data_IF_135543472103
#
_entry.id   IF_135543472103
#
_cell.length_a   1.000
_cell.length_b   1.000
_cell.length_c   1.000
_cell.angle_alpha   90.00
_cell.angle_beta   90.00
_cell.angle_gamma   90.00
#
_symmetry.space_group_name_H-M   'P 1'
#
loop_
_entity.id
_entity.type
_entity.pdbx_description
1 polymer ?
#
# COMPACT_ATOMS: atom_id res chain seq x y z
N UNK A 1 9.71 14.38 9.72
CA UNK A 1 9.34 15.35 9.35
C UNK A 1 7.24 15.75 9.83
N UNK A 2 7.14 16.84 10.22
CA UNK A 2 5.87 16.79 10.49
C UNK A 2 5.75 18.05 8.84
N UNK A 3 4.12 17.36 8.53
CA UNK A 3 3.34 17.64 6.81
C UNK A 3 2.67 19.06 7.68
N UNK A 4 2.54 19.79 6.19
CA UNK A 4 2.26 21.00 6.67
C UNK A 4 0.35 20.53 6.13
N UNK A 5 -0.13 21.72 6.96
CA UNK A 5 -1.86 21.23 7.18
C UNK A 5 -2.13 21.37 5.77
N UNK A 6 -2.21 22.60 4.80
CA UNK A 6 -2.23 22.23 3.77
C UNK A 6 -2.07 20.99 2.65
N UNK A 7 -0.94 20.45 2.90
CA UNK A 7 -0.48 19.09 2.46
C UNK A 7 -0.98 17.77 3.09
N UNK A 8 -1.79 17.82 4.04
CA UNK A 8 -2.12 17.03 4.73
C UNK A 8 -3.82 17.09 4.49
N UNK A 9 -4.26 18.38 3.92
CA UNK A 9 -5.45 18.39 3.65
C UNK A 9 -5.90 17.97 1.76
N UNK A 10 -4.93 18.20 1.25
CA UNK A 10 -4.95 17.97 -0.40
C UNK A 10 -4.88 16.21 -0.49
N UNK A 11 -3.79 15.75 0.55
CA UNK A 11 -3.60 14.09 -0.05
C UNK A 11 -4.51 13.40 0.79
N UNK A 12 -5.64 13.87 1.51
CA UNK A 12 -6.37 13.71 2.50
C UNK A 12 -7.79 13.58 1.27
N UNK A 13 -8.33 14.55 0.86
CA UNK A 13 -8.84 14.82 -0.25
C UNK A 13 -8.75 13.92 -1.44
N UNK A 14 -7.74 13.77 -2.00
CA UNK A 14 -7.39 13.36 -3.10
C UNK A 14 -7.75 11.43 -2.48
N UNK A 15 -6.64 11.02 -1.69
CA UNK A 15 -6.89 9.55 -0.87
C UNK A 15 -8.70 9.25 -0.81
N UNK A 16 -9.31 10.29 -0.09
CA UNK A 16 -10.77 9.96 -0.09
C UNK A 16 -11.62 9.39 -1.82
N UNK A 17 -11.39 10.16 -3.07
CA UNK A 17 -11.38 9.85 -4.13
C UNK A 17 -10.95 8.23 -4.54
N UNK A 18 -9.42 8.21 -3.48
CA UNK A 18 -9.15 6.79 -4.42
C UNK A 18 -9.54 5.26 -3.33
N UNK A 19 -9.55 5.96 -2.18
CA UNK A 19 -10.65 5.02 -1.22
C UNK A 19 -11.66 4.17 -1.30
N UNK A 20 -12.89 4.92 -1.89
CA UNK A 20 -13.95 4.89 -2.61
C UNK A 20 -13.95 3.28 -3.32
N UNK A 21 -12.63 2.89 -4.17
CA UNK A 21 -12.94 1.84 -4.89
C UNK A 21 -11.46 0.74 -4.10
N UNK A 22 -11.22 0.96 -2.95
CA UNK A 22 -10.49 0.17 -1.71
C UNK A 22 -10.01 -1.15 -2.48
N UNK A 23 -11.06 -2.17 -2.46
CA UNK A 23 -10.96 -3.40 -3.02
C UNK A 23 -9.84 -3.36 -4.40
N UNK A 24 -10.96 -3.03 -5.22
CA UNK A 24 -10.46 -2.98 -6.60
C UNK A 24 -9.07 -2.02 -6.99
N UNK A 25 -8.89 -1.22 -6.31
CA UNK A 25 -7.22 -0.22 -5.91
C UNK A 25 -6.61 -1.33 -5.58
N UNK A 26 -6.57 -1.69 -4.38
CA UNK A 26 -5.78 -2.88 -3.89
C UNK A 26 -5.46 -3.97 -4.54
N UNK A 27 -6.26 -4.31 -5.60
CA UNK A 27 -6.18 -5.82 -5.92
C UNK A 27 -4.99 -5.29 -6.88
N UNK A 28 -5.31 -4.56 -8.04
CA UNK A 28 -4.34 -3.46 -9.45
C UNK A 28 -3.08 -3.82 -8.44
N UNK A 29 -2.68 -2.71 -7.26
CA UNK A 29 -1.41 -2.48 -6.98
C UNK A 29 -0.43 -3.76 -6.73
N UNK A 30 -1.28 -4.87 -5.84
CA UNK A 30 -0.50 -6.07 -5.36
C UNK A 30 -0.63 -7.04 -7.01
N UNK A 31 -1.33 -6.56 -7.91
CA UNK A 31 -1.36 -7.75 -9.07
C UNK A 31 -0.15 -7.29 -9.50
N UNK A 32 0.39 -5.55 -10.10
CA UNK A 32 1.20 -4.85 -10.57
C UNK A 32 2.66 -5.55 -9.72
N UNK A 33 2.29 -5.37 -8.53
CA UNK A 33 3.47 -5.88 -7.76
C UNK A 33 3.92 -7.18 -7.72
N UNK A 34 2.95 -7.92 -8.06
CA UNK A 34 3.68 -9.35 -8.49
C UNK A 34 4.18 -9.50 -10.05
N UNK A 35 3.93 -8.91 -11.10
CA UNK A 35 4.05 -9.08 -12.18
C UNK A 35 5.27 -8.21 -12.04
N UNK A 36 5.41 -6.98 -11.56
CA UNK A 36 6.86 -5.48 -11.75
C UNK A 36 7.71 -6.72 -10.84
N UNK A 37 7.60 -7.27 -10.14
CA UNK A 37 8.23 -7.67 -8.73
C UNK A 37 8.23 -9.19 -8.28
N UNK A 38 8.05 -10.08 -9.46
CA UNK A 38 7.87 -11.70 -9.10
C UNK A 38 8.34 -12.21 -7.75
N UNK A 39 9.59 -11.61 -6.84
CA UNK A 39 10.66 -11.77 -5.69
C UNK A 39 9.50 -11.75 -4.69
N UNK A 40 8.60 -10.84 -4.90
CA UNK A 40 7.43 -10.63 -3.84
C UNK A 40 6.47 -11.73 -3.61
N UNK A 41 6.20 -12.33 -4.29
CA UNK A 41 5.63 -13.44 -4.70
C UNK A 41 5.84 -14.90 -3.19
N UNK A 42 7.32 -14.51 -3.48
CA UNK A 42 7.87 -15.21 -1.71
C UNK A 42 7.31 -15.08 -0.49
N UNK A 43 6.55 -14.02 -0.47
CA UNK A 43 6.03 -13.60 1.14
C UNK A 43 4.12 -14.44 0.79
N UNK A 44 3.71 -14.68 0.25
CA UNK A 44 2.01 -14.89 -0.18
C UNK A 44 2.05 -16.53 -0.17
N UNK A 45 2.85 -17.55 0.53
CA UNK A 45 3.12 -18.55 0.37
C UNK A 45 1.56 -19.28 0.66
N UNK A 46 0.77 -18.92 1.37
CA UNK A 46 -0.85 -19.23 1.82
C UNK A 46 -1.38 -18.84 0.57
N UNK A 47 -0.97 -18.20 -0.22
CA UNK A 47 -2.18 -17.52 -1.43
C UNK A 47 -2.32 -18.64 -2.22
N UNK A 48 -2.95 -19.97 -2.03
CA UNK A 48 -2.88 -20.74 -3.24
C UNK A 48 -3.12 -20.52 -4.77
N UNK A 49 -4.31 -20.18 -5.13
CA UNK A 49 -4.66 -19.58 -6.42
C UNK A 49 -3.28 -18.91 -6.89
N UNK A 50 -3.30 -17.67 -6.29
CA UNK A 50 -1.89 -16.70 -6.66
C UNK A 50 -0.54 -17.81 -6.73
N UNK A 51 -0.35 -18.30 -6.00
CA UNK A 51 1.08 -19.35 -6.43
C UNK A 51 0.40 -20.46 -7.24
N UNK A 52 -0.66 -21.13 -7.53
CA UNK A 52 -0.34 -21.61 -8.56
C UNK A 52 -0.90 -21.41 -10.21
N UNK A 53 -1.46 -19.90 -10.51
CA UNK A 53 -1.72 -19.25 -11.45
C UNK A 53 -0.39 -17.91 -11.75
N UNK A 54 0.41 -17.70 -10.68
CA UNK A 54 1.75 -15.87 -10.78
C UNK A 54 2.32 -16.03 -12.14
N UNK A 55 3.27 -17.54 -12.36
CA UNK A 55 3.50 -17.65 -13.50
C UNK A 55 3.17 -17.12 -15.30
N UNK A 56 1.70 -17.34 -15.10
CA UNK A 56 1.01 -17.43 -16.73
C UNK A 56 -0.28 -16.61 -16.50
N UNK A 57 -0.74 -16.18 -15.32
CA UNK A 57 -1.87 -15.53 -15.08
C UNK A 57 -0.95 -13.89 -16.05
N UNK A 58 -2.52 -13.10 -16.60
CA UNK A 58 -2.12 -11.60 -16.59
C UNK A 58 -2.31 -10.99 -15.50
N UNK A 59 -2.01 -9.79 -15.42
CA UNK A 59 -2.69 -8.87 -14.32
C UNK A 59 -3.64 -8.62 -13.84
N UNK A 60 -4.89 -8.90 -14.86
CA UNK A 60 -6.05 -8.78 -14.93
C UNK A 60 -6.78 -9.62 -14.55
N UNK A 61 -5.74 -11.51 -14.56
CA UNK A 61 -6.50 -12.30 -14.13
C UNK A 61 -6.05 -12.37 -12.44
N UNK A 62 -4.87 -11.67 -11.80
CA UNK A 62 -4.61 -11.82 -10.53
C UNK A 62 -5.43 -11.00 -9.78
N UNK A 63 -5.99 -9.34 -10.49
CA UNK A 63 -6.83 -9.05 -10.08
C UNK A 63 -7.93 -9.44 -9.78
N UNK A 64 -8.15 -10.51 -10.37
CA UNK A 64 -9.69 -11.17 -10.46
C UNK A 64 -9.75 -11.96 -8.86
N UNK A 65 -8.35 -12.80 -8.35
CA UNK A 65 -8.32 -13.62 -7.48
C UNK A 65 -9.17 -13.18 -6.11
N UNK A 66 -9.25 -13.73 -5.40
CA UNK A 66 -10.41 -13.41 -4.17
C UNK A 66 -8.94 -13.35 -2.85
N UNK A 67 -8.20 -14.10 -2.64
CA UNK A 67 -7.30 -13.78 -1.95
C UNK A 67 -6.74 -12.33 -2.54
N UNK A 68 -5.60 -11.93 -3.70
CA UNK A 68 -5.45 -10.68 -3.94
C UNK A 68 -6.61 -9.64 -4.00
N UNK A 69 -7.99 -9.77 -3.82
CA UNK A 69 -8.68 -8.58 -3.98
C UNK A 69 -9.01 -8.47 -2.49
N UNK A 70 -9.41 -9.78 -1.32
CA UNK A 70 -8.93 -9.57 0.11
C UNK A 70 -7.76 -8.69 0.70
N UNK A 71 -6.61 -9.28 0.25
CA UNK A 71 -5.43 -8.83 0.72
C UNK A 71 -5.64 -6.97 0.46
N UNK A 72 -5.46 -6.84 -0.86
CA UNK A 72 -5.06 -5.62 -1.32
C UNK A 72 -6.50 -4.40 -0.59
N UNK A 73 -7.84 -4.87 -0.32
CA UNK A 73 -8.66 -4.12 0.30
C UNK A 73 -8.10 -4.06 1.91
N UNK A 74 -7.43 -4.94 3.14
CA UNK A 74 -6.77 -4.72 4.07
C UNK A 74 -5.68 -3.93 3.96
N UNK A 75 -4.59 -3.79 3.05
CA UNK A 75 -3.71 -2.89 2.99
C UNK A 75 -4.29 -2.03 2.56
N UNK A 76 -5.33 -1.42 2.01
CA UNK A 76 -5.80 -0.16 1.49
C UNK A 76 -6.57 0.67 2.68
N UNK A 77 -6.98 -0.22 3.23
CA UNK A 77 -7.84 0.01 4.55
C UNK A 77 -6.63 0.39 5.68
N UNK A 78 -5.56 -0.27 5.80
CA UNK A 78 -4.20 0.01 6.77
C UNK A 78 -3.86 1.19 6.27
N UNK A 79 -3.93 1.93 5.54
CA UNK A 79 -2.94 2.91 5.12
C UNK A 79 -3.79 4.12 5.17
N UNK A 80 -5.55 3.83 4.83
CA UNK A 80 -6.64 4.62 5.48
C UNK A 80 -6.65 5.26 6.54
N UNK A 81 -6.22 4.34 7.90
CA UNK A 81 -5.90 4.14 9.00
C UNK A 81 -4.69 5.71 9.14
N UNK A 82 -3.82 5.04 8.70
CA UNK A 82 -2.67 5.92 8.58
C UNK A 82 -2.82 7.44 8.21
N UNK A 83 -3.18 7.51 6.76
CA UNK A 83 -3.97 9.02 6.46
C UNK A 83 -4.45 9.91 7.20
N UNK A 84 -5.27 9.27 7.65
CA UNK A 84 -6.28 9.76 9.27
C UNK A 84 -5.46 10.47 9.96
N UNK A 85 -3.89 9.04 10.56
CA UNK A 85 -3.63 10.04 11.51
C UNK A 85 -2.40 10.81 11.45
N UNK A 86 -1.84 10.90 10.15
CA UNK A 86 -0.86 11.67 9.28
C UNK A 86 -0.19 12.81 10.13
N UNK A 87 -1.27 13.75 10.84
CA UNK A 87 -1.00 14.81 11.55
C UNK A 87 -0.98 14.53 13.23
N UNK A 88 -1.36 13.31 13.46
CA UNK A 88 -1.12 12.66 15.16
C UNK A 88 0.68 11.47 14.74
N UNK A 89 1.35 12.26 15.11
CA UNK A 89 2.72 10.64 14.95
C UNK A 89 2.48 10.10 16.04
N UNK A 90 1.91 10.31 17.36
CA UNK A 90 1.66 8.98 18.77
C UNK A 90 0.80 8.22 17.83
N UNK A 91 -0.51 8.78 17.38
CA UNK A 91 -1.61 7.96 17.04
C UNK A 91 -0.67 6.94 15.24
N UNK A 92 -0.23 7.92 15.05
CA UNK A 92 -0.10 7.26 13.86
C UNK A 92 1.04 5.97 14.21
N UNK A 93 2.21 5.84 14.74
CA UNK A 93 2.80 5.09 15.79
C UNK A 93 2.29 3.90 15.80
N UNK A 94 1.21 4.46 17.00
CA UNK A 94 0.35 3.30 17.19
C UNK A 94 -0.73 2.32 16.09
N UNK A 95 -0.86 3.06 15.64
CA UNK A 95 -0.83 2.27 13.84
C UNK A 95 0.13 0.99 13.19
N UNK A 96 1.19 2.09 13.20
CA UNK A 96 1.82 1.26 12.44
C UNK A 96 3.48 0.37 13.19
N UNK A 97 3.29 0.24 14.11
CA UNK A 97 3.97 -0.16 15.18
C UNK A 97 3.54 -1.71 15.08
N UNK A 98 2.48 -2.48 15.22
CA UNK A 98 1.58 -3.75 15.28
C UNK A 98 1.94 -4.09 13.95
N UNK A 99 1.67 -3.06 13.03
CA UNK A 99 1.86 -3.82 11.79
C UNK A 99 3.84 -3.95 11.42
N UNK A 100 4.25 -2.99 11.50
CA UNK A 100 5.83 -3.20 11.05
C UNK A 100 6.36 -4.42 11.95
N UNK A 101 5.84 -4.40 13.27
CA UNK A 101 6.67 -6.04 14.11
C UNK A 101 6.32 -7.09 13.02
N UNK A 102 4.56 -7.06 12.91
CA UNK A 102 4.01 -8.31 12.15
C UNK A 102 4.95 -8.61 10.95
N UNK A 103 4.92 -7.35 9.86
CA UNK A 103 5.64 -7.95 8.45
C UNK A 103 7.19 -8.14 8.80
N UNK A 104 8.14 -7.28 10.09
CA UNK A 104 9.20 -7.81 10.19
C UNK A 104 9.40 -9.27 10.49
N UNK A 105 9.03 -9.39 11.69
CA UNK A 105 9.23 -10.90 12.69
C UNK A 105 8.34 -12.30 12.23
N UNK A 106 6.90 -11.87 12.58
CA UNK A 106 6.42 -12.72 11.74
C UNK A 106 6.35 -12.83 10.50
N UNK A 107 6.29 -12.51 9.43
CA UNK A 107 6.23 -12.13 7.83
C UNK A 107 7.43 -12.15 7.04
N UNK A 108 8.77 -11.44 8.15
CA UNK A 108 10.25 -11.31 7.36
C UNK A 108 9.67 -10.87 6.11
N UNK A 109 9.21 -10.02 5.48
CA UNK A 109 9.12 -8.73 4.71
C UNK A 109 10.20 -8.10 4.67
N UNK A 110 11.26 -7.47 4.21
CA UNK A 110 12.20 -7.08 3.65
C UNK A 110 11.28 -5.34 3.58
N UNK A 111 11.87 -4.43 4.29
CA UNK A 111 10.89 -2.85 4.88
C UNK A 111 11.24 -2.23 3.07
N UNK A 112 12.47 -2.88 2.39
CA UNK A 112 12.37 -2.33 0.71
C UNK A 112 11.04 -2.40 0.16
N UNK A 113 10.10 -3.52 0.80
CA UNK A 113 9.25 -4.04 -0.18
C UNK A 113 8.45 -3.29 -0.24
N UNK A 114 7.72 -2.34 0.56
CA UNK A 114 6.99 -1.30 0.94
C UNK A 114 7.23 0.00 -0.35
N UNK A 115 8.73 0.08 0.02
CA UNK A 115 8.80 1.23 -1.20
C UNK A 115 8.25 0.83 -2.11
N UNK A 116 7.91 -0.36 -3.03
CA UNK A 116 7.68 -0.90 -4.09
C UNK A 116 6.38 -0.83 -3.91
N UNK A 117 5.58 -1.17 -2.76
CA UNK A 117 3.94 -0.94 -2.90
C UNK A 117 3.84 0.47 -2.73
N UNK A 118 4.23 1.03 -2.42
CA UNK A 118 4.15 2.96 -2.79
C UNK A 118 4.68 3.32 -3.93
N UNK A 119 5.25 3.37 -4.12
CA UNK A 119 5.30 3.80 -6.23
C UNK A 119 4.32 3.23 -6.74
N UNK A 120 3.80 1.75 -6.40
CA UNK A 120 3.02 1.32 -7.58
C UNK A 120 1.80 2.14 -6.91
N UNK A 121 1.42 2.24 -5.69
CA UNK A 121 -0.07 3.06 -5.48
C UNK A 121 -0.06 4.32 -6.07
N UNK A 122 1.46 5.17 -5.65
CA UNK A 122 1.71 6.32 -6.40
C UNK A 122 1.17 5.99 -7.89
N UNK A 123 1.72 5.62 -9.09
CA UNK A 123 2.04 5.80 -10.36
C UNK A 123 -0.20 4.74 -10.43
N UNK A 124 -0.18 4.40 -9.76
CA UNK A 124 -2.11 4.42 -10.20
C UNK A 124 -2.78 4.85 -9.34
N UNK A 125 -2.62 6.12 -8.39
CA UNK A 125 -3.29 7.60 -8.21
C UNK A 125 -3.06 8.78 -9.22
N UNK A 126 -1.49 8.38 -9.71
CA UNK A 126 -1.41 9.51 -11.26
C UNK A 126 -2.46 8.67 -12.14
N UNK A 127 -2.76 7.73 -12.59
CA UNK A 127 -3.34 7.00 -13.27
C UNK A 127 -5.12 7.36 -13.53
N UNK A 128 -5.65 7.10 -11.54
CA UNK A 128 -6.64 7.79 -11.68
C UNK A 128 -7.68 8.73 -11.17
N UNK A 129 -6.64 9.67 -11.02
CA UNK A 129 -6.50 10.89 -10.00
C UNK A 129 -5.95 12.07 -10.51
N UNK A 130 -5.12 12.18 -11.48
CA UNK A 130 -3.89 12.25 -12.29
C UNK A 130 -2.19 12.78 -11.31
N UNK A 131 -1.52 13.45 -11.99
CA UNK A 131 -0.04 13.85 -11.51
C UNK A 131 -0.20 15.07 -10.47
N UNK A 132 -0.97 15.21 -10.45
CA UNK A 132 -0.83 16.23 -8.84
C UNK A 132 -1.59 15.40 -7.42
N UNK A 133 -2.39 14.70 -8.25
CA UNK A 133 -2.47 13.46 -6.71
C UNK A 133 -1.51 12.86 -6.34
N UNK A 134 -0.55 12.20 -7.14
CA UNK A 134 0.55 11.84 -6.95
C UNK A 134 1.47 12.60 -5.86
N UNK A 135 1.64 13.63 -6.81
CA UNK A 135 2.67 14.73 -5.46
C UNK A 135 2.04 14.64 -4.72
N UNK A 136 0.83 15.17 -4.44
CA UNK A 136 0.03 15.80 -3.10
C UNK A 136 0.17 14.54 -2.11
N UNK A 137 0.03 13.02 -2.42
CA UNK A 137 0.03 12.08 -1.47
C UNK A 137 1.47 11.09 -1.34
N UNK A 138 2.33 11.76 -2.54
CA UNK A 138 3.82 11.48 -2.02
C UNK A 138 4.35 11.73 -0.78
N UNK A 139 3.83 12.66 -0.49
CA UNK A 139 4.31 13.18 0.83
C UNK A 139 4.15 12.39 2.11
N UNK A 140 2.97 11.17 2.10
CA UNK A 140 2.05 11.29 3.33
C UNK A 140 2.97 9.53 3.30
N UNK A 141 3.46 9.23 1.34
CA UNK A 141 3.43 7.79 1.83
C UNK A 141 5.25 8.12 2.38
N UNK A 142 5.83 8.90 2.25
CA UNK A 142 7.60 9.10 2.32
C UNK A 142 7.27 8.90 4.11
N UNK A 143 6.61 9.90 4.82
CA UNK A 143 6.27 9.42 6.48
C UNK A 143 6.20 8.78 6.50
N UNK A 144 4.91 7.43 6.13
CA UNK A 144 4.55 6.20 6.04
C UNK A 144 5.67 5.32 6.00
N UNK A 145 6.48 5.32 5.01
CA UNK A 145 7.70 4.51 4.74
C UNK A 145 8.63 4.70 5.69
N UNK A 146 9.32 6.20 6.33
CA UNK A 146 9.86 6.30 7.54
C UNK A 146 9.55 5.42 8.58
N UNK A 147 8.10 6.31 9.17
CA UNK A 147 7.70 5.44 10.06
C UNK A 147 7.86 3.81 10.45
N UNK A 148 7.41 2.85 9.10
CA UNK A 148 7.40 1.81 9.04
C UNK A 148 8.91 1.31 8.63
N UNK A 149 9.98 2.12 8.19
CA UNK A 149 11.39 1.70 8.42
C UNK A 149 11.74 1.88 10.27
N UNK A 150 11.25 2.42 10.64
CA UNK A 150 11.80 3.27 12.01
C UNK A 150 11.30 2.13 13.18
N UNK A 151 10.41 1.26 12.91
CA UNK A 151 9.78 0.31 13.64
C UNK A 151 10.26 -1.35 13.59
N UNK A 152 10.94 -1.20 11.86
CA UNK A 152 11.56 -2.29 11.69
C UNK A 152 12.90 -3.10 12.48
#
# INVERSE_FOLDING_TARGET
>A
MALAADDIQKARGVWEKFYVNAEDNGAIVLSRMFKEHPHTLSYFTNFKELQSTAGTASVTELEGLSEVRTHGKKVLSALNDMVQQVDNMDALKAIIEPLGKKHAVELKVDVKEFEILCAILLELMAEKCGEDAKTDFKKVTDVVCEQIKSTY
#
